data_IF_175295675463
#
_entry.id   IF_175295675463
#
_cell.length_a   1.000
_cell.length_b   1.000
_cell.length_c   1.000
_cell.angle_alpha   90.00
_cell.angle_beta   90.00
_cell.angle_gamma   90.00
#
_symmetry.space_group_name_H-M   'P 1'
#
loop_
_entity.id
_entity.type
_entity.pdbx_description
1 polymer ?
#
# COMPACT_ATOMS: atom_id res chain seq x y z
N UNK A 1 -9.16 15.97 7.78
CA UNK A 1 -9.62 14.93 7.47
C UNK A 1 -8.46 14.67 6.07
N UNK A 2 -8.48 13.07 6.41
CA UNK A 2 -7.43 12.41 5.46
C UNK A 2 -7.87 12.18 4.18
N UNK A 3 -6.77 12.13 3.08
CA UNK A 3 -7.43 11.73 1.53
C UNK A 3 -7.02 10.41 1.13
N UNK A 4 -7.63 9.27 0.74
CA UNK A 4 -7.26 8.30 0.33
C UNK A 4 -6.92 8.41 -1.16
N UNK A 5 -5.19 7.55 -1.02
CA UNK A 5 -4.55 8.18 -2.09
C UNK A 5 -4.77 6.42 -3.01
N UNK A 6 -4.68 6.26 -4.10
CA UNK A 6 -4.77 5.28 -4.64
C UNK A 6 -3.10 4.46 -4.83
N UNK A 7 -3.05 3.26 -5.26
CA UNK A 7 -1.57 3.02 -5.75
C UNK A 7 -2.00 1.24 -6.23
N UNK A 8 -0.81 1.40 -7.06
CA UNK A 8 -0.68 0.21 -8.27
C UNK A 8 -0.08 -0.31 -7.51
N UNK A 9 -0.14 -2.19 -7.52
CA UNK A 9 1.17 -2.92 -6.34
C UNK A 9 0.34 -4.03 -7.93
N UNK A 10 1.42 -4.75 -7.43
CA UNK A 10 1.74 -6.18 -8.10
C UNK A 10 1.81 -7.19 -7.22
N UNK A 11 0.90 -8.39 -7.32
CA UNK A 11 1.10 -9.46 -6.58
C UNK A 11 2.44 -10.89 -6.84
N UNK A 12 2.65 -11.14 -6.00
CA UNK A 12 4.03 -12.20 -6.66
C UNK A 12 3.47 -13.36 -7.79
N UNK A 13 2.45 -13.32 -7.86
CA UNK A 13 2.31 -14.21 -9.15
C UNK A 13 1.68 -12.95 -10.45
N UNK A 14 2.46 -11.60 -10.54
CA UNK A 14 1.96 -10.63 -11.60
C UNK A 14 0.58 -10.16 -11.68
N UNK A 15 -0.20 -10.41 -10.74
CA UNK A 15 -1.58 -9.84 -11.39
C UNK A 15 -1.34 -8.27 -10.96
N UNK A 16 -1.74 -7.04 -11.59
CA UNK A 16 -2.10 -5.57 -11.33
C UNK A 16 -3.41 -5.54 -10.52
N UNK A 17 -2.74 -4.92 -9.27
CA UNK A 17 -4.18 -4.58 -8.00
C UNK A 17 -3.51 -3.19 -7.80
N UNK A 18 -5.27 -2.80 -7.60
CA UNK A 18 -4.89 -1.08 -6.93
C UNK A 18 -5.67 -0.63 -5.40
N UNK A 19 -5.04 -0.17 -4.42
CA UNK A 19 -5.33 -0.18 -3.67
C UNK A 19 -5.27 1.14 -2.95
N UNK A 20 -6.48 1.57 -2.37
CA UNK A 20 -6.88 3.01 -1.79
C UNK A 20 -6.38 2.90 -0.51
N UNK A 21 -6.04 4.12 0.41
CA UNK A 21 -5.44 4.20 2.09
C UNK A 21 -4.92 5.92 1.92
N UNK A 22 -5.36 6.17 3.48
CA UNK A 22 -4.66 7.40 3.80
C UNK A 22 -3.42 7.02 4.69
N UNK A 23 -2.76 8.34 4.64
CA UNK A 23 -1.51 8.30 4.78
C UNK A 23 -1.69 7.93 6.16
N UNK A 24 -2.80 8.40 7.34
CA UNK A 24 -2.30 7.57 8.71
C UNK A 24 -3.08 6.16 9.06
N UNK A 25 -4.35 5.98 7.76
CA UNK A 25 -4.04 4.33 7.69
C UNK A 25 -2.69 3.60 7.61
N UNK A 26 -1.65 4.14 6.47
CA UNK A 26 -0.65 3.32 6.59
C UNK A 26 0.20 3.36 7.31
N UNK A 27 0.53 4.65 7.87
CA UNK A 27 1.47 4.89 8.94
C UNK A 27 0.94 3.78 10.27
N UNK A 28 -0.50 3.57 11.05
CA UNK A 28 -0.89 2.85 11.80
C UNK A 28 -0.49 1.69 11.35
N UNK A 29 -0.85 1.11 9.79
CA UNK A 29 -0.70 -0.34 9.84
C UNK A 29 0.67 -0.88 9.53
N UNK A 30 2.00 0.18 9.25
CA UNK A 30 3.51 -0.31 9.38
C UNK A 30 3.89 -0.47 10.90
N UNK A 31 2.99 0.67 12.04
CA UNK A 31 3.57 1.04 13.51
C UNK A 31 3.20 -0.60 14.43
N UNK A 32 1.87 -1.10 13.50
CA UNK A 32 1.44 -2.12 14.40
C UNK A 32 1.80 -3.85 13.06
N UNK A 33 2.24 -3.45 12.41
CA UNK A 33 3.08 -4.79 11.64
C UNK A 33 1.78 -5.47 10.86
N UNK A 34 0.85 -4.57 10.53
CA UNK A 34 -0.58 -5.63 9.90
C UNK A 34 -0.87 -4.91 8.46
N UNK A 35 0.05 -4.23 8.15
CA UNK A 35 -0.10 -4.10 6.55
C UNK A 35 0.01 -5.15 5.32
N UNK A 36 -0.89 -5.54 4.92
CA UNK A 36 -0.97 -6.59 3.78
C UNK A 36 -1.75 -6.56 2.88
N UNK A 37 -1.17 -6.62 1.72
CA UNK A 37 -1.80 -6.60 0.66
C UNK A 37 -2.52 -7.98 0.24
N UNK A 38 -3.85 -7.39 -0.70
CA UNK A 38 -4.37 -9.06 -1.14
C UNK A 38 -4.80 -8.70 -2.79
N UNK A 39 -4.49 -9.79 -3.11
CA UNK A 39 -4.69 -9.65 -4.65
C UNK A 39 -6.17 -10.49 -4.93
N UNK A 40 -6.85 -10.10 -5.50
CA UNK A 40 -8.06 -10.15 -5.83
C UNK A 40 -8.76 -11.52 -6.75
N UNK A 41 -7.34 -11.55 -7.47
CA UNK A 41 -6.88 -12.20 -9.13
C UNK A 41 -6.99 -13.67 -8.33
N UNK A 42 -6.31 -14.06 -7.54
CA UNK A 42 -5.16 -15.15 -6.69
C UNK A 42 -5.71 -15.50 -5.21
N UNK A 43 -6.41 -14.51 -4.49
CA UNK A 43 -6.20 -14.36 -3.13
C UNK A 43 -5.29 -14.68 -2.14
N UNK A 44 -4.09 -13.96 -2.97
CA UNK A 44 -2.72 -14.12 -2.63
C UNK A 44 -2.22 -12.93 -1.57
N UNK A 45 -2.50 -13.14 0.12
CA UNK A 45 -1.84 -12.14 0.65
C UNK A 45 -0.30 -11.82 1.11
N UNK A 46 0.16 -10.87 0.87
CA UNK A 46 1.57 -10.43 0.99
C UNK A 46 1.99 -9.31 1.95
N UNK A 47 2.67 -9.08 2.71
CA UNK A 47 3.35 -7.81 3.28
C UNK A 47 4.42 -7.12 2.45
N UNK A 48 4.41 -5.62 2.56
CA UNK A 48 5.12 -5.37 1.10
C UNK A 48 6.76 -5.19 1.42
N UNK A 49 7.13 -4.74 0.86
CA UNK A 49 8.59 -5.09 0.73
C UNK A 49 9.18 -3.24 0.80
N UNK A 50 10.22 -3.34 1.98
CA UNK A 50 10.95 -2.10 2.28
C UNK A 50 11.18 -1.28 1.03
N UNK A 51 10.87 -1.78 -0.52
CA UNK A 51 11.27 -1.14 -1.04
C UNK A 51 9.78 -0.41 -1.81
N UNK A 52 8.73 -1.34 -1.62
CA UNK A 52 7.34 -0.84 -2.23
C UNK A 52 6.83 0.19 -0.75
N UNK A 53 7.40 0.00 0.41
CA UNK A 53 7.10 0.88 1.21
C UNK A 53 7.14 2.52 1.30
N UNK A 54 8.48 2.58 0.62
CA UNK A 54 9.43 3.21 0.48
C UNK A 54 8.68 4.63 -0.73
N UNK A 55 8.56 3.46 -2.02
CA UNK A 55 7.66 4.46 -2.88
C UNK A 55 6.26 4.47 -2.76
N UNK A 56 5.36 3.74 -1.43
CA UNK A 56 3.95 4.69 -1.35
C UNK A 56 4.49 5.87 -0.35
N UNK A 57 5.85 6.21 0.72
CA UNK A 57 6.09 7.14 1.23
C UNK A 57 6.40 8.36 0.20
N UNK A 58 6.81 7.99 -0.64
CA UNK A 58 7.01 9.44 -1.65
C UNK A 58 5.83 9.66 -2.03
N UNK A 59 4.87 9.12 -2.51
CA UNK A 59 3.62 9.03 -2.91
C UNK A 59 2.99 10.36 -2.18
N UNK A 60 2.88 9.48 -0.40
CA UNK A 60 2.35 10.34 0.16
C UNK A 60 2.64 12.17 0.33
N UNK A 61 4.60 12.20 0.29
CA UNK A 61 4.54 13.12 0.59
C UNK A 61 5.03 14.11 -0.52
N UNK A 62 4.87 13.50 -1.77
CA UNK A 62 4.62 13.94 -3.02
C UNK A 62 2.86 15.00 -3.19
N UNK A 63 1.71 14.35 -2.40
CA UNK A 63 0.81 15.00 -1.83
C UNK A 63 0.75 15.91 -1.12
N UNK A 64 1.30 15.97 0.07
CA UNK A 64 1.08 16.29 1.41
C UNK A 64 2.05 17.87 1.24
N UNK A 65 2.41 18.67 0.11
CA UNK A 65 2.83 19.76 0.12
C UNK A 65 1.98 20.56 0.25
#
# INVERSE_FOLDING_TARGET
MSERLEFDIVCPNNHDQTVRFSQEEFEDALKSSTLVFHCNTCDTDWPPSSEEIAQLRKQFSKNSS
#
